data_IF_536941573624
#
_entry.id   IF_536941573624
#
_cell.length_a   1.000
_cell.length_b   1.000
_cell.length_c   1.000
_cell.angle_alpha   90.00
_cell.angle_beta   90.00
_cell.angle_gamma   90.00
#
_symmetry.space_group_name_H-M   'P 1'
#
loop_
_entity.id
_entity.type
_entity.pdbx_description
1 polymer ?
#
# COMPACT_ATOMS: atom_id res chain seq x y z
N UNK A 1 27.83 52.14 60.95
CA UNK A 1 27.73 50.35 61.28
C UNK A 1 26.10 50.11 60.69
N UNK A 2 26.26 49.31 59.58
CA UNK A 2 26.76 48.29 58.86
C UNK A 2 26.12 46.72 59.76
N UNK A 3 24.90 46.43 59.28
CA UNK A 3 25.29 45.26 58.63
C UNK A 3 23.91 44.62 57.87
N UNK A 4 23.95 44.24 56.40
CA UNK A 4 22.74 43.96 55.53
C UNK A 4 23.56 42.28 55.74
N UNK A 5 22.45 41.60 55.66
CA UNK A 5 22.28 40.01 55.16
C UNK A 5 20.84 39.52 55.80
N UNK A 6 20.24 38.36 55.09
CA UNK A 6 21.21 37.53 53.70
C UNK A 6 19.24 36.99 52.98
N UNK A 7 19.86 36.60 51.98
CA UNK A 7 19.10 36.47 50.88
C UNK A 7 18.60 34.74 50.71
N UNK A 8 17.83 34.29 50.89
CA UNK A 8 17.59 32.79 50.90
C UNK A 8 16.98 32.21 49.38
N UNK A 9 17.59 31.91 48.48
CA UNK A 9 16.79 31.64 46.81
C UNK A 9 16.61 30.31 47.21
N UNK A 10 15.79 29.90 45.92
CA UNK A 10 15.60 28.67 45.39
C UNK A 10 15.15 27.38 45.73
N UNK A 11 14.13 27.04 44.99
CA UNK A 11 14.28 25.67 44.62
C UNK A 11 12.58 25.30 43.60
N UNK A 12 13.00 25.77 42.61
CA UNK A 12 11.82 25.02 41.20
C UNK A 12 12.09 23.32 40.97
N UNK A 13 11.53 22.87 41.28
CA UNK A 13 10.84 21.40 41.20
C UNK A 13 10.60 21.48 40.42
N UNK A 14 11.26 20.90 38.69
CA UNK A 14 11.09 20.52 37.64
C UNK A 14 11.27 19.16 37.85
N UNK A 15 10.20 18.71 37.85
CA UNK A 15 9.31 17.61 37.86
C UNK A 15 9.49 16.80 36.13
N UNK A 16 10.70 16.31 36.24
CA UNK A 16 10.63 15.69 35.23
C UNK A 16 9.88 14.09 34.73
N UNK A 17 8.52 14.18 34.60
CA UNK A 17 7.65 12.57 34.56
C UNK A 17 8.50 12.09 33.10
N UNK A 18 9.91 11.18 34.35
CA UNK A 18 10.19 10.00 32.73
C UNK A 18 9.26 9.27 32.51
N UNK A 19 8.73 9.06 31.97
CA UNK A 19 7.53 7.95 31.11
C UNK A 19 8.66 6.65 31.02
N UNK A 20 8.62 5.59 32.03
CA UNK A 20 9.71 4.31 31.35
C UNK A 20 8.39 3.53 30.23
N UNK A 21 9.74 4.13 28.83
CA UNK A 21 9.20 3.04 27.51
C UNK A 21 9.50 1.41 28.31
N UNK A 22 8.36 0.67 29.17
CA UNK A 22 8.84 -0.71 28.85
C UNK A 22 8.77 -1.05 27.37
N UNK A 23 9.74 -1.36 26.78
CA UNK A 23 10.07 -2.42 25.73
C UNK A 23 9.35 -3.86 26.03
N UNK A 24 8.49 -4.38 25.62
CA UNK A 24 7.57 -5.98 25.58
C UNK A 24 8.93 -6.15 24.20
N UNK A 25 9.75 -7.22 24.96
CA UNK A 25 10.65 -7.95 23.83
C UNK A 25 9.28 -9.43 23.84
N UNK A 26 9.13 -9.36 22.12
CA UNK A 26 8.50 -10.72 22.08
C UNK A 26 6.78 -10.93 21.79
N UNK A 27 6.82 -10.08 20.90
CA UNK A 27 5.69 -10.43 19.15
C UNK A 27 6.45 -9.26 19.04
N UNK A 28 7.18 -9.72 17.62
CA UNK A 28 7.75 -8.61 16.52
C UNK A 28 6.48 -7.77 15.80
N UNK A 29 6.50 -6.53 16.35
CA UNK A 29 5.97 -5.41 15.30
C UNK A 29 5.63 -5.85 13.84
N UNK A 30 4.37 -5.84 13.11
CA UNK A 30 4.96 -6.41 11.74
C UNK A 30 6.03 -5.49 11.05
N UNK A 31 7.11 -6.05 10.49
CA UNK A 31 8.39 -5.52 9.86
C UNK A 31 7.07 -4.38 8.86
N UNK A 32 6.66 -3.60 8.73
CA UNK A 32 6.58 -2.23 7.83
C UNK A 32 7.22 -2.96 6.28
N UNK A 33 8.33 -2.98 6.48
CA UNK A 33 8.48 -3.74 4.96
C UNK A 33 7.56 -4.98 4.55
N UNK A 34 7.47 -5.72 5.09
CA UNK A 34 6.57 -6.71 4.51
C UNK A 34 5.10 -6.54 4.55
N UNK A 35 4.93 -5.25 4.97
CA UNK A 35 3.63 -4.76 4.53
C UNK A 35 3.67 -3.83 3.13
N UNK A 36 4.80 -3.34 3.58
CA UNK A 36 5.04 -2.14 2.64
C UNK A 36 5.26 -2.79 0.91
N UNK A 37 6.56 -3.67 1.46
CA UNK A 37 6.84 -4.36 -0.03
C UNK A 37 5.85 -5.25 -0.83
N UNK A 38 5.75 -5.17 -2.11
CA UNK A 38 4.74 -6.22 -3.17
C UNK A 38 4.43 -5.16 -4.20
N UNK A 39 3.08 -5.38 -4.84
CA UNK A 39 2.73 -4.99 -6.35
C UNK A 39 2.04 -4.02 -6.04
N UNK A 40 2.22 -2.66 -6.57
CA UNK A 40 1.00 -1.61 -6.99
C UNK A 40 1.45 -1.35 -8.10
N UNK A 41 -0.24 -0.75 -8.47
CA UNK A 41 -0.38 -0.16 -9.82
C UNK A 41 -0.39 1.69 -9.68
N UNK A 42 0.12 1.72 -10.75
CA UNK A 42 -0.01 3.48 -10.94
C UNK A 42 -1.38 3.97 -11.62
N UNK A 43 -2.12 4.26 -11.40
CA UNK A 43 -3.39 4.87 -12.16
C UNK A 43 -3.40 5.46 -13.38
N UNK A 44 -2.47 6.37 -13.51
CA UNK A 44 -2.15 7.18 -14.37
C UNK A 44 -1.80 6.50 -16.01
N UNK A 45 -1.36 4.81 -15.61
CA UNK A 45 -0.45 4.13 -16.71
C UNK A 45 -0.85 2.52 -16.37
N UNK A 46 -1.75 2.19 -15.82
CA UNK A 46 -2.05 1.18 -15.65
C UNK A 46 -3.61 0.65 -16.54
N UNK A 47 -2.82 -0.49 -17.00
CA UNK A 47 -3.61 -1.21 -17.83
C UNK A 47 -4.31 -2.38 -17.70
N UNK A 48 -5.37 -3.05 -17.23
CA UNK A 48 -5.74 -4.24 -16.88
C UNK A 48 -5.38 -5.15 -18.01
N UNK A 49 -4.83 -6.17 -17.77
CA UNK A 49 -4.42 -7.34 -18.33
C UNK A 49 -3.08 -6.90 -19.30
N UNK A 50 -2.25 -6.09 -19.10
CA UNK A 50 -1.06 -5.71 -19.33
C UNK A 50 0.00 -5.36 -18.19
N UNK A 51 1.35 -5.36 -18.62
CA UNK A 51 2.16 -4.72 -17.44
C UNK A 51 2.46 -3.28 -17.54
N UNK A 52 1.70 -2.10 -18.24
CA UNK A 52 1.68 -1.39 -18.12
C UNK A 52 0.94 -0.51 -16.45
N UNK A 53 2.09 0.04 -15.75
CA UNK A 53 1.56 1.02 -14.59
C UNK A 53 1.87 0.10 -13.74
N UNK A 54 2.67 -1.09 -13.30
CA UNK A 54 2.85 -2.05 -12.48
C UNK A 54 4.13 -1.67 -12.24
N UNK A 55 4.13 -1.32 -10.87
CA UNK A 55 5.40 -1.29 -9.89
C UNK A 55 5.31 -2.28 -9.00
N UNK A 56 6.76 -2.68 -8.56
CA UNK A 56 7.37 -3.57 -7.81
C UNK A 56 8.00 -3.08 -6.61
N UNK A 57 8.00 -3.12 -5.37
CA UNK A 57 7.99 -2.54 -4.11
C UNK A 57 9.24 -3.76 -3.66
N UNK A 58 10.69 -3.54 -3.43
CA UNK A 58 11.53 -4.80 -2.93
C UNK A 58 12.13 -3.83 -1.49
N UNK A 59 12.54 -4.61 -0.90
CA UNK A 59 13.64 -3.99 0.40
C UNK A 59 15.02 -4.90 0.04
N UNK A 60 15.99 -4.87 0.76
CA UNK A 60 17.32 -5.15 0.94
C UNK A 60 17.11 -6.50 1.46
N UNK A 61 17.92 -7.50 1.69
CA UNK A 61 17.94 -8.71 2.56
C UNK A 61 18.34 -8.54 3.92
N UNK A 62 18.84 -7.22 4.24
CA UNK A 62 19.49 -6.61 5.28
C UNK A 62 18.54 -6.28 6.47
N UNK A 63 18.11 -6.86 7.31
CA UNK A 63 16.97 -6.41 8.46
C UNK A 63 16.91 -5.32 8.88
N UNK A 64 15.99 -4.32 8.51
CA UNK A 64 16.17 -3.24 9.38
C UNK A 64 16.57 -2.14 8.49
N UNK A 65 17.07 -2.51 6.98
CA UNK A 65 17.08 -1.41 5.87
C UNK A 65 16.00 -0.70 6.19
N UNK A 66 16.29 0.99 5.63
CA UNK A 66 15.80 2.15 5.38
C UNK A 66 15.18 2.03 3.70
N UNK A 67 16.26 1.09 3.10
CA UNK A 67 16.63 1.06 1.59
C UNK A 67 15.37 0.71 0.88
N UNK A 68 15.14 1.01 0.12
CA UNK A 68 13.94 0.18 -0.88
C UNK A 68 14.48 0.15 -2.48
N UNK A 69 13.56 -0.42 -3.57
CA UNK A 69 13.75 -0.23 -5.30
C UNK A 69 12.51 -0.43 -5.20
N UNK A 70 11.94 0.19 -6.38
CA UNK A 70 11.07 -0.06 -7.26
C UNK A 70 11.63 -0.39 -8.38
N UNK A 71 11.14 -1.51 -8.98
CA UNK A 71 10.86 -1.91 -10.68
C UNK A 71 9.49 -1.59 -11.06
N UNK A 72 9.48 -1.48 -12.24
CA UNK A 72 8.63 -1.04 -13.06
C UNK A 72 8.22 -0.26 -14.27
N UNK A 73 6.88 -0.78 -14.90
CA UNK A 73 6.96 -0.60 -16.11
C UNK A 73 5.80 0.61 -16.19
N UNK A 74 6.33 1.83 -17.09
CA UNK A 74 4.84 2.81 -17.66
C UNK A 74 3.92 1.90 -18.94
N UNK A 75 5.13 1.76 -19.67
CA UNK A 75 4.19 1.12 -21.00
C UNK A 75 4.15 -0.42 -21.71
N UNK A 76 4.48 -1.16 -20.39
CA UNK A 76 4.35 -2.29 -20.18
C UNK A 76 5.65 -2.84 -21.03
N UNK A 77 6.45 -2.28 -21.96
CA UNK A 77 7.46 -2.42 -22.57
C UNK A 77 9.21 -2.27 -21.84
N UNK A 78 9.37 -1.50 -21.60
CA UNK A 78 10.26 -0.15 -20.79
C UNK A 78 9.74 -0.63 -19.25
N UNK A 79 11.74 -1.44 -18.42
CA UNK A 79 11.66 -1.33 -17.21
C UNK A 79 12.43 -1.09 -16.99
N UNK A 80 12.20 0.07 -15.76
CA UNK A 80 12.69 1.12 -15.28
C UNK A 80 13.47 0.64 -13.64
N UNK A 81 14.22 1.11 -13.07
CA UNK A 81 14.40 1.24 -11.54
C UNK A 81 14.34 2.17 -10.79
N UNK A 82 14.10 2.35 -9.61
CA UNK A 82 14.04 3.75 -8.55
C UNK A 82 14.63 3.22 -7.62
N UNK A 83 15.64 3.81 -7.10
CA UNK A 83 16.13 4.14 -5.70
C UNK A 83 15.45 4.61 -4.54
N UNK A 84 14.85 3.93 -3.17
CA UNK A 84 14.24 4.94 -2.52
C UNK A 84 14.82 4.86 -0.61
N UNK A 85 14.27 5.51 0.41
CA UNK A 85 14.80 5.63 1.34
C UNK A 85 13.29 5.85 2.27
N UNK A 86 12.85 5.13 3.36
CA UNK A 86 12.09 5.37 4.31
C UNK A 86 12.77 6.48 5.00
N UNK A 87 11.88 7.40 5.29
CA UNK A 87 12.34 8.94 6.05
C UNK A 87 11.85 8.99 7.59
N UNK A 88 10.27 8.13 7.59
CA UNK A 88 10.00 8.27 9.02
C UNK A 88 8.86 6.97 9.33
N UNK A 89 9.22 6.41 10.13
CA UNK A 89 7.91 5.14 10.46
C UNK A 89 7.49 5.81 11.71
N UNK A 90 7.57 6.26 12.66
CA UNK A 90 7.08 6.90 14.09
C UNK A 90 5.80 6.87 13.82
N UNK A 91 4.80 6.87 12.92
CA UNK A 91 3.46 6.95 12.71
C UNK A 91 2.91 5.71 12.51
N UNK A 92 3.89 4.26 12.56
CA UNK A 92 3.50 2.73 11.96
C UNK A 92 2.82 2.52 12.96
N UNK A 93 2.78 2.50 14.14
CA UNK A 93 2.11 2.05 15.53
C UNK A 93 0.97 2.43 15.60
N UNK A 94 0.53 3.68 15.25
CA UNK A 94 -0.15 4.24 15.69
C UNK A 94 -1.35 4.85 14.62
N UNK A 95 -0.91 5.06 13.40
CA UNK A 95 -1.24 5.38 12.14
C UNK A 95 -1.23 4.84 11.21
N UNK A 96 -0.06 3.54 11.36
CA UNK A 96 -0.27 3.04 9.90
C UNK A 96 0.76 3.55 8.62
N UNK A 97 0.89 5.01 8.99
CA UNK A 97 1.84 5.70 7.93
C UNK A 97 3.29 5.56 7.91
N UNK A 98 3.81 5.42 6.90
CA UNK A 98 5.17 5.83 6.63
C UNK A 98 5.41 6.48 5.59
N UNK A 99 6.58 7.60 6.06
CA UNK A 99 7.20 8.63 4.70
C UNK A 99 8.31 8.08 3.61
N UNK A 100 8.05 8.16 2.79
CA UNK A 100 8.93 7.72 1.53
C UNK A 100 9.53 8.68 0.59
N UNK A 101 11.03 8.39 0.29
CA UNK A 101 11.68 9.53 -0.43
C UNK A 101 12.03 8.70 -1.71
N UNK A 102 12.09 8.80 -3.05
CA UNK A 102 11.97 7.74 -4.18
C UNK A 102 13.21 9.02 -5.16
N UNK A 103 14.14 8.52 -5.62
CA UNK A 103 14.67 9.17 -6.79
C UNK A 103 14.53 8.79 -8.33
N UNK A 104 13.83 8.94 -9.15
CA UNK A 104 13.09 9.05 -10.45
C UNK A 104 13.88 9.42 -11.12
N UNK A 105 15.11 9.81 -10.94
CA UNK A 105 15.64 10.66 -12.32
C UNK A 105 16.47 9.29 -12.67
N UNK A 106 16.69 8.24 -12.09
CA UNK A 106 17.24 7.28 -13.09
C UNK A 106 16.30 7.09 -14.10
N UNK A 107 14.92 7.27 -14.09
CA UNK A 107 13.72 6.56 -14.73
C UNK A 107 13.99 7.85 -15.94
N UNK A 108 14.37 8.90 -16.20
CA UNK A 108 14.62 10.03 -16.72
C UNK A 108 13.87 11.25 -16.79
N UNK A 109 13.76 10.95 -15.26
CA UNK A 109 12.83 12.53 -14.89
C UNK A 109 13.39 13.48 -14.38
N UNK A 110 12.69 15.15 -14.73
CA UNK A 110 13.94 16.07 -14.58
C UNK A 110 14.62 16.06 -13.14
N UNK A 111 15.61 16.93 -12.88
CA UNK A 111 16.19 16.91 -11.94
C UNK A 111 15.73 16.87 -10.48
N UNK A 112 14.17 17.84 -10.15
CA UNK A 112 13.53 18.03 -9.05
C UNK A 112 13.00 16.40 -8.36
N UNK A 113 13.16 15.36 -9.13
CA UNK A 113 12.49 13.71 -8.85
C UNK A 113 13.77 13.12 -8.46
N UNK A 114 14.65 13.52 -7.83
CA UNK A 114 15.43 13.15 -7.09
C UNK A 114 15.21 12.95 -5.88
N UNK A 115 14.56 14.09 -5.05
CA UNK A 115 14.22 13.45 -3.72
C UNK A 115 12.29 13.37 -4.06
N UNK A 116 11.92 12.55 -4.44
CA UNK A 116 10.17 12.80 -4.37
C UNK A 116 9.66 12.08 -3.30
N UNK A 117 9.09 12.80 -2.99
CA UNK A 117 8.06 12.33 -1.69
C UNK A 117 7.20 11.73 -1.74
N UNK A 118 6.52 10.17 -0.94
CA UNK A 118 5.62 9.76 -0.43
C UNK A 118 4.90 9.73 1.01
N UNK A 119 3.93 9.10 1.03
CA UNK A 119 3.31 8.73 2.25
C UNK A 119 2.20 7.22 2.04
N UNK A 120 3.22 6.16 2.49
CA UNK A 120 2.33 5.30 2.87
C UNK A 120 1.24 4.38 3.69
N UNK A 121 0.11 4.40 3.23
CA UNK A 121 -0.96 4.47 4.30
C UNK A 121 -1.04 2.52 4.33
N UNK A 122 -0.60 2.32 5.30
CA UNK A 122 -0.67 0.44 5.72
C UNK A 122 -2.41 0.17 5.94
N UNK A 123 -3.44 0.76 6.31
CA UNK A 123 -4.27 0.66 6.23
C UNK A 123 -4.94 0.38 5.02
N UNK A 124 -5.02 1.67 4.15
CA UNK A 124 -5.50 1.53 2.86
C UNK A 124 -4.30 0.98 1.02
N UNK A 125 -3.32 0.85 1.92
CA UNK A 125 -2.37 0.08 0.98
C UNK A 125 -2.42 0.79 -0.38
N UNK A 126 -2.10 2.19 -0.05
CA UNK A 126 -2.10 3.34 -0.44
C UNK A 126 -0.51 3.75 -0.35
N UNK A 127 0.17 4.09 -1.39
CA UNK A 127 1.00 5.22 -1.48
C UNK A 127 0.79 6.44 -2.50
N UNK A 128 0.86 7.65 -1.44
CA UNK A 128 -0.18 8.92 -2.15
C UNK A 128 1.53 9.81 -2.14
N UNK A 129 1.89 10.06 -3.35
CA UNK A 129 3.32 10.92 -4.15
C UNK A 129 2.87 12.48 -3.93
N UNK A 130 4.09 13.39 -3.71
CA UNK A 130 3.76 14.81 -3.88
C UNK A 130 3.04 15.61 -4.71
N UNK A 131 2.77 14.61 -5.89
CA UNK A 131 2.21 15.33 -7.34
C UNK A 131 0.73 15.05 -7.05
N UNK A 132 0.18 14.14 -6.02
CA UNK A 132 -1.53 13.24 -5.91
C UNK A 132 -1.74 12.24 -6.29
N UNK A 133 -0.58 11.76 -7.19
CA UNK A 133 -0.99 10.54 -7.84
C UNK A 133 -0.69 9.26 -6.54
N UNK A 134 -1.40 8.68 -6.92
CA UNK A 134 -1.76 7.57 -5.98
C UNK A 134 -1.62 6.03 -6.27
N UNK A 135 -0.83 5.46 -5.69
CA UNK A 135 -0.26 3.63 -5.93
C UNK A 135 -0.98 2.92 -5.40
N UNK A 136 -1.82 2.09 -5.97
CA UNK A 136 -2.41 1.55 -4.74
C UNK A 136 -1.55 -0.52 -4.72
N UNK A 137 -1.99 -0.72 -3.89
CA UNK A 137 -1.35 -2.05 -3.42
C UNK A 137 -2.18 -3.44 -4.32
N UNK A 138 -1.54 -4.09 -4.40
CA UNK A 138 -2.61 -5.18 -5.38
C UNK A 138 -2.46 -5.98 -4.48
N UNK A 139 -3.92 -6.69 -3.68
CA UNK A 139 -3.99 -8.11 -3.04
C UNK A 139 -3.27 -9.25 -3.56
N UNK A 140 -2.71 -9.95 -3.15
CA UNK A 140 -2.46 -10.89 -3.94
C UNK A 140 -3.33 -11.84 -4.67
N UNK A 141 -3.24 -11.97 -5.43
CA UNK A 141 -3.77 -12.86 -6.40
C UNK A 141 -3.55 -14.40 -6.28
N UNK A 142 -4.56 -15.29 -5.97
CA UNK A 142 -4.88 -16.27 -5.54
C UNK A 142 -4.39 -17.00 -6.84
N UNK A 143 -3.53 -17.21 -7.80
CA UNK A 143 -3.51 -18.15 -8.94
C UNK A 143 -3.78 -19.53 -8.71
N UNK A 144 -5.39 -19.69 -8.95
CA UNK A 144 -5.92 -20.77 -9.19
C UNK A 144 -4.99 -21.31 -9.89
N UNK A 145 -4.01 -22.24 -9.96
CA UNK A 145 -3.50 -23.04 -11.07
C UNK A 145 -4.49 -23.93 -11.74
N UNK A 146 -5.80 -24.12 -12.26
CA UNK A 146 -6.40 -25.17 -12.51
C UNK A 146 -5.28 -26.05 -13.45
N UNK A 147 -4.76 -26.79 -13.13
CA UNK A 147 -4.10 -27.85 -13.46
C UNK A 147 -2.81 -28.28 -13.20
N UNK A 148 -2.31 -29.09 -12.06
CA UNK A 148 -1.29 -29.36 -11.35
C UNK A 148 -1.30 -29.64 -9.84
N UNK A 149 -1.93 -31.40 -9.62
CA UNK A 149 -1.37 -31.60 -8.01
C UNK A 149 0.15 -31.71 -7.70
N UNK A 150 0.46 -31.44 -6.77
CA UNK A 150 0.43 -31.70 -5.27
C UNK A 150 1.15 -30.93 -4.31
N UNK A 151 0.31 -31.59 -3.30
CA UNK A 151 0.72 -31.37 -1.62
C UNK A 151 0.67 -29.77 -0.81
N UNK A 152 0.80 -30.05 0.47
CA UNK A 152 0.27 -29.30 1.75
C UNK A 152 -0.04 -28.33 1.90
N UNK A 153 -1.57 -28.20 1.74
CA UNK A 153 -2.45 -27.51 2.43
C UNK A 153 -2.65 -27.60 3.67
N UNK A 154 -2.51 -26.54 4.52
CA UNK A 154 -2.61 -26.83 5.92
C UNK A 154 -2.65 -25.04 6.21
N UNK A 155 -3.73 -25.14 6.15
CA UNK A 155 -4.19 -23.44 6.65
C UNK A 155 -5.83 -23.56 6.67
N UNK A 156 -7.14 -23.97 7.60
CA UNK A 156 -7.61 -23.92 8.05
C UNK A 156 -8.32 -22.57 8.68
N UNK A 157 -9.19 -22.16 7.92
CA UNK A 157 -9.90 -20.97 8.50
C UNK A 157 -10.29 -20.07 8.00
N UNK A 158 -11.51 -20.80 6.73
CA UNK A 158 -12.82 -20.18 7.06
C UNK A 158 -13.46 -18.53 6.87
N UNK A 159 -13.92 -18.08 6.35
CA UNK A 159 -15.47 -18.46 5.44
C UNK A 159 -15.52 -17.15 6.53
N UNK A 160 -16.16 -15.87 6.21
CA UNK A 160 -17.72 -14.91 6.55
C UNK A 160 -17.35 -13.84 6.07
N UNK A 161 -17.05 -13.64 4.61
CA UNK A 161 -17.14 -12.20 4.14
C UNK A 161 -17.92 -12.67 2.35
N UNK A 162 -18.38 -13.48 2.03
CA UNK A 162 -18.58 -14.18 0.54
C UNK A 162 -20.50 -13.81 -0.02
N UNK A 163 -20.71 -13.31 1.34
CA UNK A 163 -22.50 -13.69 0.91
C UNK A 163 -23.39 -12.09 0.18
N UNK A 164 -22.61 -10.33 -0.15
CA UNK A 164 -22.93 -9.47 -0.05
C UNK A 164 -22.64 -9.44 -1.50
N UNK A 165 -21.88 -9.56 -2.20
CA UNK A 165 -21.82 -9.16 -3.55
C UNK A 165 -22.25 -10.01 -4.84
N UNK A 166 -22.80 -11.16 -4.40
CA UNK A 166 -23.42 -12.24 -5.20
C UNK A 166 -24.70 -11.87 -5.34
N UNK A 167 -25.40 -10.88 -5.70
CA UNK A 167 -26.91 -10.08 -5.40
C UNK A 167 -27.12 -9.26 -6.24
N UNK A 168 -25.94 -8.62 -6.91
CA UNK A 168 -26.29 -7.32 -7.53
C UNK A 168 -25.82 -7.71 -9.02
N UNK A 169 -25.13 -8.61 -9.52
CA UNK A 169 -24.51 -9.31 -10.86
C UNK A 169 -25.61 -10.33 -11.56
N UNK A 170 -26.32 -10.85 -10.65
CA UNK A 170 -27.33 -11.53 -11.35
C UNK A 170 -28.55 -10.77 -12.05
N UNK A 171 -28.39 -9.60 -11.58
CA UNK A 171 -29.84 -9.09 -12.08
C UNK A 171 -29.99 -8.30 -13.58
N UNK A 172 -28.55 -8.18 -13.53
CA UNK A 172 -28.32 -7.40 -14.89
C UNK A 172 -27.96 -8.43 -16.74
N UNK A 173 -27.90 -9.60 -16.01
CA UNK A 173 -27.63 -10.33 -17.14
C UNK A 173 -28.64 -11.34 -17.64
N UNK A 174 -30.02 -11.14 -16.70
CA UNK A 174 -31.56 -11.63 -17.27
C UNK A 174 -32.06 -10.37 -17.53
N UNK A 175 -31.82 -9.79 -17.77
CA UNK A 175 -32.47 -7.99 -18.66
C UNK A 175 -32.24 -8.34 -20.34
N UNK A 176 -30.63 -8.89 -20.73
CA UNK A 176 -30.55 -8.79 -21.79
C UNK A 176 -31.06 -10.17 -22.48
N UNK A 177 -31.63 -11.24 -22.06
CA UNK A 177 -32.23 -12.34 -22.99
C UNK A 177 -33.28 -12.39 -22.83
N UNK A 178 -33.88 -11.43 -22.21
CA UNK A 178 -35.36 -10.58 -22.36
C UNK A 178 -35.59 -9.94 -23.34
N UNK A 179 -34.40 -9.23 -24.32
CA UNK A 179 -35.00 -7.97 -25.26
C UNK A 179 -34.68 -8.79 -26.47
N UNK A 180 -33.40 -9.97 -26.36
CA UNK A 180 -33.46 -10.87 -28.19
C UNK A 180 -34.65 -11.82 -28.25
N UNK A 181 -35.44 -12.31 -27.49
CA UNK A 181 -36.44 -13.06 -27.47
C UNK A 181 -37.46 -12.38 -28.70
N UNK A 182 -37.78 -10.72 -28.08
CA UNK A 182 -38.78 -9.97 -28.91
C UNK A 182 -38.72 -9.50 -30.36
N UNK A 183 -37.67 -9.23 -30.48
CA UNK A 183 -37.23 -9.06 -31.47
C UNK A 183 -37.57 -10.61 -32.72
N UNK A 184 -37.53 -11.56 -32.57
CA UNK A 184 -37.90 -12.41 -33.73
C UNK A 184 -39.25 -12.57 -33.70
N UNK A 185 -40.02 -12.26 -32.94
CA UNK A 185 -41.62 -12.77 -33.35
C UNK A 185 -42.44 -11.59 -33.75
N UNK A 186 -41.72 -10.52 -34.22
CA UNK A 186 -42.23 -9.34 -35.21
C UNK A 186 -41.95 -9.42 -36.33
N UNK A 187 -41.50 -10.54 -36.89
CA UNK A 187 -41.00 -10.64 -38.00
C UNK A 187 -42.05 -11.37 -39.15
N UNK A 188 -42.68 -11.82 -38.37
CA UNK A 188 -43.85 -12.87 -38.73
C UNK A 188 -45.13 -12.73 -39.15
N UNK A 189 -45.45 -11.46 -38.66
CA UNK A 189 -47.00 -11.08 -39.25
C UNK A 189 -47.21 -9.53 -40.46
N UNK A 190 -46.33 -10.10 -40.84
CA UNK A 190 -46.27 -9.26 -42.34
C UNK A 190 -46.44 -10.32 -44.03
N UNK A 191 -46.63 -11.25 -43.48
CA UNK A 191 -47.12 -11.84 -44.82
C UNK A 191 -48.41 -12.26 -45.10
#
# INVERSE_FOLDING_TARGET
MTTRAGKLGSCSAVLFLLSAATAVLGQGAPDFQTVLGGFYTDPNHYKPGTLEGIRLMGFPATPGSSEFAFTGSDDGAKFWKASGKILDSAEWETKKLVKLQTNFHEKGAPADFAEFKGTFDGVTGRITWQDGNAWVRQKEVSLDFAGGSSGAGSSTDATAAAAAATLAEKKQHDSIDSVEQNFIAKENDNL
#
